data_IF_163364858653
#
_entry.id   IF_163364858653
#
_cell.length_a   1.000
_cell.length_b   1.000
_cell.length_c   1.000
_cell.angle_alpha   90.00
_cell.angle_beta   90.00
_cell.angle_gamma   90.00
#
_symmetry.space_group_name_H-M   'P 1'
#
loop_
_entity.id
_entity.type
_entity.pdbx_description
1 polymer ?
#
# COMPACT_ATOMS: atom_id res chain seq x y z
N UNK A 1 -8.23 10.69 4.55
CA UNK A 1 -7.43 9.40 5.13
C UNK A 1 -5.78 9.16 4.39
N UNK A 2 -5.28 9.12 4.84
CA UNK A 2 -3.63 8.82 4.38
C UNK A 2 -3.09 7.82 4.03
N UNK A 3 -2.93 7.44 2.70
CA UNK A 3 -2.24 6.54 2.09
C UNK A 3 -0.36 6.39 2.21
N UNK A 4 0.56 5.77 2.42
CA UNK A 4 1.82 5.75 1.98
C UNK A 4 1.76 4.59 0.85
N UNK A 5 2.43 4.70 -0.16
CA UNK A 5 2.68 3.82 -1.29
C UNK A 5 4.34 3.87 -0.80
N UNK A 6 4.96 2.62 -1.14
CA UNK A 6 6.41 2.50 -0.69
C UNK A 6 6.82 1.54 -1.64
N UNK A 7 7.36 1.37 -2.44
CA UNK A 7 7.62 0.29 -3.58
C UNK A 7 9.19 0.87 -3.95
N UNK A 8 10.42 -0.72 -4.25
CA UNK A 8 11.44 -0.75 -4.54
C UNK A 8 11.79 0.48 -5.73
N UNK A 9 12.85 0.53 -5.92
CA UNK A 9 12.84 1.85 -6.44
C UNK A 9 13.08 0.94 -8.20
N UNK A 10 13.38 -0.04 -8.55
CA UNK A 10 13.16 -0.85 -9.81
C UNK A 10 11.72 -0.84 -10.05
N UNK A 11 10.61 -0.52 -8.86
CA UNK A 11 8.92 -0.58 -9.45
C UNK A 11 8.87 0.87 -9.39
N UNK A 12 9.40 2.04 -9.21
CA UNK A 12 9.22 3.06 -9.47
C UNK A 12 7.89 3.85 -10.17
N UNK A 13 7.97 3.67 -11.26
CA UNK A 13 6.97 3.89 -12.29
C UNK A 13 5.63 2.96 -11.51
N UNK A 14 5.48 1.88 -11.53
CA UNK A 14 4.24 1.44 -10.89
C UNK A 14 3.90 2.21 -9.57
N UNK A 15 4.98 2.55 -8.99
CA UNK A 15 4.87 3.09 -7.63
C UNK A 15 4.00 4.25 -7.93
N UNK A 16 4.41 5.36 -8.63
CA UNK A 16 3.97 6.44 -8.97
C UNK A 16 2.43 6.20 -10.04
N UNK A 17 2.17 5.08 -10.60
CA UNK A 17 0.97 4.97 -11.48
C UNK A 17 -0.21 4.64 -10.68
N UNK A 18 0.20 3.82 -9.05
CA UNK A 18 -0.82 3.64 -8.43
C UNK A 18 -1.16 5.00 -7.44
N UNK A 19 0.01 5.63 -7.26
CA UNK A 19 0.00 7.07 -6.04
C UNK A 19 -1.14 7.66 -7.15
N UNK A 20 -0.43 8.05 -8.78
CA UNK A 20 -1.50 8.77 -9.08
C UNK A 20 -3.20 8.49 -9.36
N UNK A 21 -3.13 7.06 -9.78
CA UNK A 21 -4.55 6.77 -10.04
C UNK A 21 -5.43 6.82 -8.52
N UNK A 22 -4.54 7.03 -7.55
CA UNK A 22 -5.23 6.79 -5.93
C UNK A 22 -6.08 8.16 -6.13
N UNK A 23 -5.08 9.38 -6.54
CA UNK A 23 -5.05 10.96 -6.18
C UNK A 23 -6.34 10.73 -6.86
N UNK A 24 -6.08 10.27 -8.45
CA UNK A 24 -6.91 10.44 -9.26
C UNK A 24 -8.53 10.42 -8.66
N UNK A 25 -8.95 9.09 -8.81
CA UNK A 25 -9.93 9.09 -8.31
C UNK A 25 -10.76 8.68 -7.05
N UNK A 26 -9.70 8.96 -5.77
CA UNK A 26 -10.19 9.75 -4.47
C UNK A 26 -9.42 10.81 -4.12
N UNK A 27 -9.50 11.98 -4.70
CA UNK A 27 -9.37 12.89 -4.46
C UNK A 27 -9.15 14.07 -3.12
N UNK A 28 -10.03 12.99 -2.60
CA UNK A 28 -10.25 13.47 -0.87
C UNK A 28 -8.86 12.57 0.23
N UNK A 29 -8.01 11.93 -0.79
CA UNK A 29 -7.32 11.07 0.16
C UNK A 29 -5.87 11.31 -0.37
N UNK A 30 -4.93 11.89 1.28
CA UNK A 30 -3.62 12.04 1.11
C UNK A 30 -2.87 10.50 0.48
N UNK A 31 -1.93 11.18 -0.04
CA UNK A 31 -1.24 9.79 -1.15
C UNK A 31 0.04 10.20 -1.21
N UNK A 32 0.79 9.72 -0.48
CA UNK A 32 2.62 9.67 -0.65
C UNK A 32 3.00 8.86 -1.14
N UNK A 33 4.32 9.24 -2.14
CA UNK A 33 4.78 7.54 -2.69
C UNK A 33 6.12 7.89 -2.17
N UNK A 34 7.09 7.14 -1.99
CA UNK A 34 8.27 6.66 -1.36
C UNK A 34 9.18 5.48 -1.95
N UNK A 35 10.44 5.40 -1.72
CA UNK A 35 11.38 3.94 -1.61
C UNK A 35 11.11 3.15 -0.62
N UNK A 36 10.84 1.79 -0.79
CA UNK A 36 10.95 1.02 0.15
C UNK A 36 11.94 1.53 1.42
N UNK A 37 13.27 1.59 0.89
CA UNK A 37 14.53 1.65 1.76
C UNK A 37 13.71 3.19 3.29
N UNK A 38 12.85 3.92 2.80
CA UNK A 38 12.36 4.96 3.82
C UNK A 38 10.81 4.90 4.31
N UNK A 39 10.60 3.47 4.20
CA UNK A 39 9.14 3.01 4.71
C UNK A 39 9.31 3.27 5.82
N UNK A 40 10.34 3.19 7.04
CA UNK A 40 9.89 3.17 8.52
C UNK A 40 10.04 4.53 8.95
N UNK A 41 10.83 5.51 8.34
CA UNK A 41 10.03 6.77 8.74
C UNK A 41 9.67 7.45 8.14
N UNK A 42 9.00 7.13 7.08
CA UNK A 42 7.80 7.39 6.12
C UNK A 42 6.48 7.14 7.05
N UNK A 43 6.44 5.74 7.81
CA UNK A 43 5.15 5.74 8.57
C UNK A 43 5.53 6.32 9.46
N UNK A 44 6.58 6.70 10.48
CA UNK A 44 6.40 7.31 11.30
C UNK A 44 6.10 9.05 10.86
N UNK A 45 6.68 9.63 10.26
CA UNK A 45 6.32 10.94 10.01
C UNK A 45 5.01 11.02 9.37
N UNK A 46 4.52 10.70 8.61
CA UNK A 46 3.36 10.42 8.04
C UNK A 46 1.84 9.75 8.55
N UNK A 47 2.36 9.21 9.53
CA UNK A 47 1.28 8.13 9.92
C UNK A 47 0.24 7.95 9.53
N UNK A 48 0.30 6.81 7.96
CA UNK A 48 -0.39 6.19 7.06
C UNK A 48 -1.28 5.54 7.97
N UNK A 49 -2.85 5.69 7.43
CA UNK A 49 -4.19 4.58 7.03
C UNK A 49 -3.90 3.20 6.79
N UNK A 50 -3.45 3.67 5.56
CA UNK A 50 -2.95 2.06 4.87
C UNK A 50 -1.47 2.52 4.42
N UNK A 51 -0.74 1.48 4.27
CA UNK A 51 0.24 1.03 3.89
C UNK A 51 0.51 -0.16 1.97
N UNK A 52 1.11 0.21 1.12
CA UNK A 52 0.97 -0.38 0.08
C UNK A 52 2.25 -0.63 -0.01
N UNK A 53 3.06 -1.48 -0.09
CA UNK A 53 4.65 -1.64 -0.60
C UNK A 53 4.76 -3.20 -1.06
N UNK A 54 5.98 -3.32 -1.76
CA UNK A 54 6.50 -4.39 -2.17
C UNK A 54 7.04 -5.53 -1.24
N UNK A 55 7.18 -6.37 -1.80
CA UNK A 55 8.10 -7.72 -1.21
C UNK A 55 9.44 -7.43 -1.33
N UNK A 56 10.18 -8.20 -0.76
CA UNK A 56 10.50 -8.29 0.36
C UNK A 56 10.12 -6.96 1.69
N UNK A 57 8.70 -7.11 2.22
CA UNK A 57 9.10 -5.93 2.91
C UNK A 57 9.17 -6.53 4.82
N UNK A 58 10.27 -6.23 4.98
CA UNK A 58 10.82 -6.51 6.14
C UNK A 58 10.90 -5.12 7.21
N UNK A 59 10.31 -4.25 6.96
CA UNK A 59 9.74 -3.37 7.62
C UNK A 59 8.45 -3.82 8.94
N UNK A 60 8.86 -3.08 10.10
CA UNK A 60 7.72 -3.25 10.73
C UNK A 60 6.84 -2.09 10.62
N UNK A 61 5.14 -2.23 10.53
CA UNK A 61 4.42 -1.49 10.12
C UNK A 61 4.00 -0.72 11.68
N UNK A 62 4.72 -1.08 12.66
CA UNK A 62 4.41 -0.11 14.01
C UNK A 62 2.77 -0.84 14.42
N UNK A 63 1.97 0.51 14.98
CA UNK A 63 0.35 0.47 15.04
C UNK A 63 -0.49 0.76 13.73
N UNK A 64 0.33 0.10 12.19
CA UNK A 64 -0.47 -0.18 11.21
C UNK A 64 -1.43 -1.25 11.41
N UNK A 65 -2.83 -1.28 11.46
CA UNK A 65 -3.28 -2.11 10.78
C UNK A 65 -3.92 -2.43 9.47
N UNK A 66 -3.45 -1.53 9.00
CA UNK A 66 -4.41 -1.99 7.33
C UNK A 66 -2.79 -1.58 6.40
N UNK A 67 -2.74 -2.75 5.43
CA UNK A 67 -1.51 -2.81 5.29
C UNK A 67 -1.65 -3.64 4.08
N UNK A 68 -1.02 -3.44 2.42
CA UNK A 68 -0.70 -4.05 1.41
C UNK A 68 0.41 -4.67 0.61
N UNK A 69 0.94 -5.73 0.85
CA UNK A 69 2.19 -6.19 0.46
C UNK A 69 2.23 -7.27 -0.75
N UNK A 70 2.47 -6.11 -1.64
CA UNK A 70 2.43 -6.49 -3.48
C UNK A 70 3.51 -7.82 -3.72
N UNK A 71 3.28 -8.68 -4.40
CA UNK A 71 4.70 -9.59 -4.79
C UNK A 71 4.69 -9.50 -6.19
N UNK A 72 5.64 -8.62 -6.31
CA UNK A 72 5.85 -7.83 -7.96
C UNK A 72 6.79 -8.57 -8.49
N UNK A 73 7.72 -9.16 -7.80
CA UNK A 73 9.33 -9.93 -8.26
C UNK A 73 8.56 -11.66 -8.85
N UNK A 74 7.36 -12.38 -8.23
CA UNK A 74 6.85 -13.57 -8.25
C UNK A 74 5.39 -13.47 -8.50
N UNK A 75 5.06 -13.64 -9.70
CA UNK A 75 3.27 -13.36 -9.90
C UNK A 75 2.63 -14.50 -9.98
N UNK A 76 3.57 -15.60 -9.70
CA UNK A 76 2.99 -16.86 -9.04
C UNK A 76 2.65 -16.75 -7.97
N UNK A 77 3.07 -15.74 -6.94
CA UNK A 77 2.84 -15.99 -5.63
C UNK A 77 1.98 -14.59 -5.39
N UNK A 78 0.26 -14.82 -4.21
CA UNK A 78 -0.45 -13.96 -4.20
C UNK A 78 0.13 -12.48 -3.33
N UNK A 79 0.12 -11.87 -3.63
CA UNK A 79 -0.32 -10.43 -2.32
C UNK A 79 -0.70 -10.61 -1.59
N UNK A 80 -0.45 -10.26 -0.39
CA UNK A 80 -1.22 -10.33 0.94
C UNK A 80 -1.39 -8.81 1.35
N UNK A 81 -2.71 -9.16 1.62
CA UNK A 81 -3.67 -7.97 2.54
C UNK A 81 -4.16 -8.13 3.63
N UNK A 82 -3.76 -7.09 4.68
CA UNK A 82 -3.99 -6.71 5.96
C UNK A 82 -5.26 -5.98 6.14
N UNK A 83 -6.58 -5.97 6.83
CA UNK A 83 -6.89 -4.91 6.76
C UNK A 83 -8.08 -5.03 8.51
N UNK A 84 -7.14 -4.44 9.20
CA UNK A 84 -7.81 -4.39 10.76
C UNK A 84 -7.82 -6.14 11.12
N UNK A 85 -6.38 -6.30 11.22
CA UNK A 85 -5.80 -7.71 11.08
C UNK A 85 -6.19 -8.81 11.40
N UNK A 86 -7.33 -8.92 9.86
CA UNK A 86 -7.57 -9.93 8.95
C UNK A 86 -6.78 -9.73 7.88
N UNK A 87 -6.56 -11.44 7.47
CA UNK A 87 -5.30 -11.24 6.73
C UNK A 87 -6.06 -12.26 5.42
N UNK A 88 -5.56 -11.93 4.03
CA UNK A 88 -6.12 -12.39 2.64
C UNK A 88 -4.86 -12.23 1.99
N UNK A 89 -5.61 -13.19 0.44
CA UNK A 89 -4.73 -13.53 -0.58
C UNK A 89 -5.10 -12.66 -2.01
N UNK A 90 -4.65 -12.37 -2.46
CA UNK A 90 -4.99 -11.93 -4.05
C UNK A 90 -3.51 -11.96 -5.09
N UNK A 91 -3.86 -12.58 -5.99
CA UNK A 91 -3.30 -12.91 -7.03
C UNK A 91 -3.39 -11.75 -7.73
N UNK A 92 -2.22 -11.17 -8.00
CA UNK A 92 -1.77 -9.50 -9.42
C UNK A 92 -3.33 -8.73 -8.76
N UNK A 93 -3.03 -8.07 -8.18
CA UNK A 93 -3.96 -7.33 -7.56
C UNK A 93 -3.95 -5.94 -8.94
N UNK A 94 -5.14 -5.63 -8.66
CA UNK A 94 -5.47 -4.57 -10.27
C UNK A 94 -5.70 -2.83 -9.33
N UNK A 95 -5.41 -1.92 -10.05
CA UNK A 95 -5.43 -0.52 -9.04
C UNK A 95 -7.30 -0.75 -8.87
N UNK A 96 -8.41 -1.16 -9.46
CA UNK A 96 -9.86 -1.48 -9.13
C UNK A 96 -9.70 -2.12 -7.73
N UNK A 97 -8.60 -3.35 -7.46
CA UNK A 97 -8.66 -3.88 -6.25
C UNK A 97 -7.99 -3.35 -5.49
N UNK A 98 -7.47 -2.70 -5.15
CA UNK A 98 -6.79 -1.67 -4.29
C UNK A 98 -7.62 -0.29 -3.84
N UNK A 99 -8.09 0.18 -4.74
CA UNK A 99 -9.66 1.16 -4.13
C UNK A 99 -10.23 0.59 -3.53
N UNK A 100 -10.91 -0.48 -3.94
CA UNK A 100 -11.72 -1.31 -2.96
C UNK A 100 -11.09 -1.79 -2.01
N UNK A 101 -9.89 -2.10 -1.14
CA UNK A 101 -9.05 -1.96 0.12
C UNK A 101 -9.26 -0.58 0.36
N UNK A 102 -8.76 0.28 -0.80
CA UNK A 102 -8.85 1.58 0.34
C UNK A 102 -10.58 2.13 0.83
N UNK A 103 -11.45 1.58 -0.12
CA UNK A 103 -12.37 2.16 0.41
C UNK A 103 -12.99 1.26 1.71
N UNK A 104 -12.59 0.18 1.47
CA UNK A 104 -12.69 -0.71 2.97
C UNK A 104 -12.27 0.05 4.22
N UNK A 105 -10.77 0.26 4.46
CA UNK A 105 -10.10 0.77 5.01
C UNK A 105 -10.68 2.41 5.90
N UNK A 106 -11.31 2.82 4.52
CA UNK A 106 -11.60 4.49 4.96
C UNK A 106 -13.39 4.04 6.01
N UNK A 107 -13.84 2.93 5.54
CA UNK A 107 -15.32 2.79 6.54
C UNK A 107 -14.82 2.17 7.98
N UNK A 108 -13.61 2.14 8.03
CA UNK A 108 -13.28 1.95 9.63
C UNK A 108 -12.85 2.89 10.52
N UNK A 109 -12.54 4.13 9.78
CA UNK A 109 -12.23 5.19 10.06
C UNK A 109 -13.46 6.28 10.57
#
# INVERSE_FOLDING_TARGET
>A
MRILVCLENDYRTYREVIAAGIHLLRPHTKVVSADLDVLEDEVRHFDPHLVICSLPATARYGDIVCWVQLSLECPSQPSVLCIDGRFSEHNNPTLENLLKVLDEVEKLL
#
